data_IF_898647246877
#
_entry.id   IF_898647246877
#
_cell.length_a   1.000
_cell.length_b   1.000
_cell.length_c   1.000
_cell.angle_alpha   90.00
_cell.angle_beta   90.00
_cell.angle_gamma   90.00
#
_symmetry.space_group_name_H-M   'P 1'
#
loop_
_entity.id
_entity.type
_entity.pdbx_description
1 polymer ?
#
# COMPACT_ATOMS: atom_id res chain seq x y z
N UNK A 1 -6.19 15.80 -11.93
CA UNK A 1 -6.18 14.56 -11.21
C UNK A 1 -4.84 14.11 -10.15
N UNK A 2 -4.91 14.55 -8.70
CA UNK A 2 -3.53 14.17 -8.36
C UNK A 2 -3.58 12.59 -7.91
N UNK A 3 -2.40 12.71 -8.55
CA UNK A 3 -2.06 10.80 -8.57
C UNK A 3 -0.57 10.81 -8.39
N UNK A 4 0.06 10.40 -6.96
CA UNK A 4 1.26 10.31 -6.87
C UNK A 4 2.50 9.37 -8.48
N UNK A 5 3.58 9.94 -8.92
CA UNK A 5 4.47 9.39 -10.08
C UNK A 5 4.76 8.04 -9.41
N UNK A 6 4.64 7.80 -8.12
CA UNK A 6 4.93 6.63 -7.74
C UNK A 6 4.41 5.28 -8.41
N UNK A 7 3.05 5.43 -8.24
CA UNK A 7 2.46 4.81 -8.77
C UNK A 7 2.24 4.00 -10.11
N UNK A 8 2.60 5.16 -11.23
CA UNK A 8 3.24 4.73 -12.70
C UNK A 8 4.72 3.65 -12.62
N UNK A 9 5.66 4.87 -11.88
CA UNK A 9 6.82 3.99 -11.64
C UNK A 9 6.97 2.40 -11.14
N UNK A 10 6.01 2.41 -10.50
CA UNK A 10 6.02 0.95 -9.83
C UNK A 10 5.80 0.04 -11.20
N UNK A 11 4.71 0.59 -11.67
CA UNK A 11 3.98 -0.32 -12.73
C UNK A 11 5.33 -0.72 -14.27
N UNK A 12 6.31 -0.05 -14.51
CA UNK A 12 7.45 0.02 -15.34
C UNK A 12 8.66 -0.09 -14.79
N UNK A 13 8.73 -0.12 -13.23
CA UNK A 13 10.36 -0.66 -12.71
C UNK A 13 10.35 -1.64 -12.29
N UNK A 14 11.43 -2.76 -12.44
CA UNK A 14 11.02 -4.23 -11.44
C UNK A 14 11.88 -4.01 -10.37
N UNK A 15 11.72 -3.11 -9.27
CA UNK A 15 11.62 -2.97 -8.24
C UNK A 15 10.53 -3.42 -6.77
N UNK A 16 10.92 -4.45 -6.02
CA UNK A 16 10.74 -4.68 -4.19
C UNK A 16 10.04 -3.31 -3.79
N UNK A 17 9.04 -2.63 -3.21
CA UNK A 17 9.11 -1.65 -2.28
C UNK A 17 8.34 -2.44 -0.85
N UNK A 18 9.05 -1.89 -0.05
CA UNK A 18 7.95 -2.30 1.55
C UNK A 18 7.63 -1.74 2.03
N UNK A 19 7.05 -1.22 2.80
CA UNK A 19 5.99 -0.11 3.08
C UNK A 19 4.86 -0.41 4.12
N UNK A 20 4.64 0.31 4.75
CA UNK A 20 3.06 0.45 5.82
C UNK A 20 2.10 0.76 5.04
N UNK A 21 2.01 0.60 3.76
CA UNK A 21 0.61 0.61 2.72
C UNK A 21 1.32 1.86 2.50
N UNK A 22 -0.14 2.85 1.81
CA UNK A 22 -0.09 4.39 1.39
C UNK A 22 -0.02 5.38 2.45
N UNK A 23 0.62 6.25 2.36
CA UNK A 23 0.18 7.49 2.93
C UNK A 23 -1.26 7.63 3.61
N UNK A 24 -1.62 8.01 4.82
CA UNK A 24 -2.88 7.59 5.50
C UNK A 24 -3.48 9.03 4.92
N UNK A 25 -3.10 10.07 4.52
CA UNK A 25 -3.95 11.11 3.92
C UNK A 25 -4.01 10.65 2.52
N UNK A 26 -3.90 9.68 2.01
CA UNK A 26 -4.87 9.16 0.40
C UNK A 26 -5.79 8.29 0.53
N UNK A 27 -6.29 8.03 -0.43
CA UNK A 27 -7.55 7.23 -1.07
C UNK A 27 -6.59 5.41 -1.30
N UNK A 28 -7.25 4.76 -0.24
CA UNK A 28 -6.43 3.20 -0.16
C UNK A 28 -7.10 2.40 -1.69
N UNK A 29 -8.39 2.30 -1.61
CA UNK A 29 -9.62 1.46 -2.47
C UNK A 29 -9.32 2.24 -4.02
N UNK A 30 -9.01 3.48 -3.99
CA UNK A 30 -8.69 3.87 -5.53
C UNK A 30 -6.54 3.48 -5.98
N UNK A 31 -6.27 3.37 -5.16
CA UNK A 31 -4.75 3.26 -4.83
C UNK A 31 -4.59 1.54 -5.27
N UNK A 32 -5.14 0.80 -5.06
CA UNK A 32 -5.56 -0.71 -5.32
C UNK A 32 -5.53 -0.91 -6.40
N UNK A 33 -7.00 -0.32 -6.85
CA UNK A 33 -7.63 -0.36 -8.32
C UNK A 33 -6.08 0.22 -8.88
N UNK A 34 -5.95 1.39 -8.85
CA UNK A 34 -4.76 1.49 -9.69
C UNK A 34 -3.54 0.99 -9.86
N UNK A 35 -3.16 0.10 -9.07
CA UNK A 35 -2.16 -0.63 -8.95
C UNK A 35 -2.49 -1.46 -9.75
N UNK A 36 -3.48 -1.93 -9.28
CA UNK A 36 -3.97 -3.52 -10.41
C UNK A 36 -3.91 -3.10 -11.65
N UNK A 37 -4.30 -1.68 -12.07
CA UNK A 37 -4.71 -1.17 -13.83
C UNK A 37 -2.86 -1.19 -14.32
N UNK A 38 -2.03 -1.11 -13.74
CA UNK A 38 -0.51 -0.82 -13.79
C UNK A 38 0.18 -2.83 -14.04
N UNK A 39 -0.77 -3.31 -13.48
CA UNK A 39 0.05 -4.68 -13.37
C UNK A 39 1.10 -4.80 -12.33
N UNK A 40 1.06 -4.01 -11.03
CA UNK A 40 1.87 -4.01 -10.12
C UNK A 40 1.08 -5.11 -8.76
N UNK A 41 2.00 -6.43 -8.68
CA UNK A 41 1.71 -7.21 -7.77
C UNK A 41 1.63 -6.59 -6.01
N UNK A 42 0.96 -6.57 -6.09
CA UNK A 42 0.22 -6.19 -4.25
C UNK A 42 0.20 -6.67 -3.20
N UNK A 43 1.01 -7.46 -2.33
CA UNK A 43 0.60 -8.44 -0.98
C UNK A 43 0.61 -7.95 0.25
N UNK A 44 0.16 -8.30 1.64
CA UNK A 44 0.48 -8.06 2.82
C UNK A 44 1.33 -9.48 3.55
N UNK A 45 2.46 -8.30 4.31
CA UNK A 45 3.08 -9.28 5.20
C UNK A 45 2.10 -10.32 6.60
N UNK A 46 2.19 -11.28 6.41
CA UNK A 46 1.56 -12.24 7.63
C UNK A 46 0.26 -11.67 7.73
N UNK A 47 -0.76 -10.89 6.90
CA UNK A 47 -2.18 -10.97 7.08
C UNK A 47 -2.83 -10.65 5.48
N UNK A 48 -3.68 -11.10 5.55
CA UNK A 48 -4.70 -10.81 4.42
C UNK A 48 -5.34 -9.52 3.92
N UNK A 49 -5.06 -8.49 4.69
CA UNK A 49 -5.69 -7.06 4.62
C UNK A 49 -4.15 -6.00 4.88
N UNK A 50 -4.71 -4.41 3.76
CA UNK A 50 -3.39 -3.53 3.62
C UNK A 50 -3.89 -2.61 4.62
N UNK A 51 -2.56 -2.44 5.48
CA UNK A 51 -2.55 -1.51 6.34
C UNK A 51 -2.71 0.04 5.92
N UNK A 52 -3.16 0.65 6.71
CA UNK A 52 -3.65 2.34 6.17
C UNK A 52 -2.36 2.78 7.22
N UNK A 53 -1.00 2.99 7.27
CA UNK A 53 0.21 3.08 7.67
C UNK A 53 0.56 3.51 8.77
N UNK A 54 -0.39 4.21 9.40
CA UNK A 54 -0.69 4.68 11.39
C UNK A 54 -1.67 3.24 12.12
N UNK A 55 -2.56 2.61 10.97
CA UNK A 55 -3.69 1.80 11.64
C UNK A 55 -3.10 0.12 10.92
N UNK A 56 -2.85 -0.32 11.80
CA UNK A 56 -3.23 -2.17 11.04
C UNK A 56 -4.09 -2.41 9.63
N UNK A 57 -5.00 -2.00 10.48
CA UNK A 57 -6.31 -2.39 9.42
C UNK A 57 -6.67 -1.37 8.64
N UNK A 58 -7.12 -1.00 7.34
CA UNK A 58 -7.80 -0.29 6.38
C UNK A 58 -9.44 -0.47 5.85
N UNK A 59 -9.73 -1.72 6.43
CA UNK A 59 -10.67 -2.98 5.84
C UNK A 59 -10.29 -3.08 4.26
N UNK A 60 -9.01 -2.68 3.43
CA UNK A 60 -9.58 -3.27 2.20
C UNK A 60 -7.75 -4.54 2.01
N UNK A 61 -9.03 -5.88 1.28
CA UNK A 61 -8.20 -6.84 1.47
C UNK A 61 -7.50 -7.20 0.26
N UNK A 62 -6.22 -7.69 0.68
CA UNK A 62 -5.09 -8.05 -0.42
C UNK A 62 -4.67 -9.61 -0.08
N UNK A 63 -3.53 -10.45 -1.03
CA UNK A 63 -3.79 -11.54 -0.68
C UNK A 63 -2.01 -11.24 -0.08
N UNK A 64 -1.95 -12.20 1.32
CA UNK A 64 -1.00 -12.47 2.19
C UNK A 64 0.54 -12.43 1.21
N UNK A 65 1.51 -11.80 1.19
CA UNK A 65 3.00 -12.11 0.91
C UNK A 65 3.20 -13.48 0.68
N UNK A 66 4.02 -13.91 -0.25
CA UNK A 66 4.44 -15.51 -0.06
C UNK A 66 5.61 -15.58 -1.56
N UNK A 67 6.71 -16.27 -0.64
CA UNK A 67 7.59 -16.58 -2.07
C UNK A 67 7.13 -16.26 -3.14
N UNK A 68 5.72 -17.44 -4.02
CA UNK A 68 5.51 -17.45 -4.96
C UNK A 68 5.48 -16.04 -5.57
N UNK A 69 4.85 -15.00 -4.43
CA UNK A 69 4.62 -14.07 -5.59
C UNK A 69 5.55 -13.12 -6.12
N UNK A 70 6.79 -13.60 -5.31
CA UNK A 70 8.37 -12.29 -5.66
C UNK A 70 8.95 -13.22 -7.01
N UNK A 71 9.00 -14.78 -6.83
CA UNK A 71 9.47 -15.49 -7.94
C UNK A 71 8.67 -15.08 -8.73
N UNK A 72 7.26 -15.22 -8.99
CA UNK A 72 6.39 -15.60 -10.72
C UNK A 72 6.80 -14.19 -11.34
N UNK A 73 6.71 -13.07 -10.48
CA UNK A 73 7.35 -11.86 -11.09
C UNK A 73 8.42 -11.64 -11.86
N UNK A 74 9.54 -12.43 -11.30
CA UNK A 74 11.21 -12.57 -11.85
C UNK A 74 11.00 -13.34 -12.67
N UNK A 75 10.42 -14.26 -12.75
CA UNK A 75 10.30 -15.88 -13.76
C UNK A 75 9.59 -15.59 -14.88
N UNK A 76 9.01 -14.98 -14.60
CA UNK A 76 8.07 -14.23 -16.22
C UNK A 76 8.21 -13.28 -16.12
N UNK A 77 9.47 -12.54 -16.23
CA UNK A 77 9.94 -11.30 -16.40
C UNK A 77 8.74 -10.01 -17.16
N UNK A 78 7.64 -9.81 -15.65
CA UNK A 78 6.56 -8.81 -16.54
C UNK A 78 7.07 -7.66 -16.23
N UNK A 79 8.52 -7.10 -15.53
CA UNK A 79 9.14 -5.43 -15.56
C UNK A 79 8.45 -4.81 -14.90
N UNK A 80 7.03 -5.10 -13.73
CA UNK A 80 6.44 -4.66 -13.02
C UNK A 80 7.17 -4.75 -11.84
N UNK A 81 7.32 -3.91 -10.54
CA UNK A 81 7.60 -3.68 -8.77
C UNK A 81 6.96 -4.50 -8.40
N UNK A 82 6.97 -4.84 -7.44
CA UNK A 82 6.12 -5.59 -6.16
C UNK A 82 6.02 -4.38 -4.77
N UNK A 83 4.33 -4.25 -4.34
CA UNK A 83 4.60 -3.48 -3.63
C UNK A 83 4.55 -4.79 -2.16
N UNK A 84 4.93 -4.70 -1.80
CA UNK A 84 4.43 -5.27 -0.29
C UNK A 84 4.16 -4.46 1.25
N UNK A 85 3.28 -4.80 1.32
CA UNK A 85 2.38 -4.16 2.97
C UNK A 85 2.92 -4.67 4.21
N UNK A 86 3.60 -3.54 4.85
CA UNK A 86 3.86 -4.68 6.10
C UNK A 86 3.05 -3.74 7.35
N UNK A 87 2.28 -4.27 8.44
CA UNK A 87 1.27 -3.55 8.93
C UNK A 87 2.61 -3.18 10.09
N UNK A 88 2.03 -1.65 10.52
CA UNK A 88 2.68 -1.43 11.74
C UNK A 88 2.40 -2.06 13.38
N UNK A 89 3.66 -2.59 13.97
CA UNK A 89 3.15 -3.33 15.09
C UNK A 89 2.40 -2.65 15.81
N UNK A 90 1.48 -3.30 16.71
CA UNK A 90 0.39 -3.09 17.32
C UNK A 90 0.78 -2.55 18.90
N UNK A 91 1.72 -2.59 19.09
CA UNK A 91 1.96 -1.39 19.98
C UNK A 91 2.08 -0.09 19.71
N UNK A 92 2.65 0.05 18.74
CA UNK A 92 2.56 1.13 18.14
C UNK A 92 1.40 1.85 17.38
N UNK A 93 0.55 1.06 16.80
CA UNK A 93 -0.99 1.61 16.76
C UNK A 93 -2.42 2.22 17.13
N UNK A 94 -1.69 2.19 18.74
CA UNK A 94 -2.82 2.81 19.74
C UNK A 94 -3.61 4.00 19.14
N UNK A 95 -2.75 4.73 18.97
CA UNK A 95 -2.62 6.43 18.67
C UNK A 95 -3.58 6.28 17.15
N UNK A 96 -3.96 5.21 16.30
CA UNK A 96 -4.59 5.76 15.29
C UNK A 96 -5.65 6.81 14.80
N UNK A 97 -6.76 6.39 15.47
CA UNK A 97 -7.75 7.44 16.35
C UNK A 97 -7.54 8.87 16.07
N UNK A 98 -6.33 9.42 17.05
CA UNK A 98 -6.22 10.59 17.09
C UNK A 98 -5.47 11.12 15.77
N UNK A 99 -4.61 10.16 15.12
CA UNK A 99 -3.63 10.46 14.09
C UNK A 99 -5.13 10.86 12.95
N UNK A 100 -6.01 10.04 13.15
CA UNK A 100 -7.00 9.66 11.68
C UNK A 100 -7.91 11.20 11.92
N UNK A 101 -7.96 11.76 13.19
CA UNK A 101 -8.54 12.85 13.26
C UNK A 101 -7.78 14.13 13.14
N UNK A 102 -6.72 13.90 13.37
CA UNK A 102 -5.81 15.34 12.71
C UNK A 102 -5.72 15.51 11.24
N UNK A 103 -5.54 13.86 10.46
CA UNK A 103 -5.27 14.00 9.02
C UNK A 103 -6.71 14.55 8.62
N UNK A 104 -8.01 14.30 9.04
CA UNK A 104 -9.07 14.78 9.21
C UNK A 104 -9.45 16.36 8.80
N UNK A 105 -8.70 17.08 9.70
CA UNK A 105 -8.23 18.49 10.03
C UNK A 105 -7.78 19.04 9.05
N UNK A 106 -6.09 18.56 8.72
CA UNK A 106 -4.86 18.84 8.07
C UNK A 106 -5.06 18.74 6.20
N UNK A 107 -6.37 17.87 5.69
CA UNK A 107 -6.85 17.74 4.68
C UNK A 107 -7.92 18.70 4.52
N UNK A 108 -8.73 19.49 5.13
CA UNK A 108 -9.91 20.19 5.71
C UNK A 108 -8.89 21.55 5.02
N UNK A 109 -7.90 21.92 6.13
CA UNK A 109 -7.20 23.15 5.75
C UNK A 109 -6.41 23.27 4.26
N UNK A 110 -6.05 21.67 3.62
CA UNK A 110 -5.06 22.02 2.77
C UNK A 110 -5.72 22.00 1.45
N UNK A 111 -7.13 22.05 1.21
CA UNK A 111 -8.37 22.16 0.23
C UNK A 111 -8.42 24.27 0.13
#
# INVERSE_FOLDING_TARGET
>A
MDISSDLTELGKTPVAVICAGVKSILDIPRTLEYLETQGVCVAAYKTNEFPAFFTESSGSKVKTETKKNKEANIKMKLGTGILIAVPIPREHSTSGHAIGSAIQKALKEAR
#
